data_IF_007869285650
#
_entry.id   IF_007869285650
#
_cell.length_a   1.000
_cell.length_b   1.000
_cell.length_c   1.000
_cell.angle_alpha   90.00
_cell.angle_beta   90.00
_cell.angle_gamma   90.00
#
_symmetry.space_group_name_H-M   'P 1'
#
loop_
_entity.id
_entity.type
_entity.pdbx_description
1 polymer ?
#
# COMPACT_ATOMS: atom_id res chain seq x y z
N UNK A 1 37.19 -21.37 4.57
CA UNK A 1 35.74 -20.25 4.30
C UNK A 1 35.02 -21.39 3.35
N UNK A 2 34.56 -22.80 3.48
CA UNK A 2 33.13 -23.34 3.17
C UNK A 2 32.64 -23.96 3.82
N UNK A 3 32.36 -23.96 5.03
CA UNK A 3 31.01 -24.40 5.87
C UNK A 3 29.99 -23.14 6.07
N UNK A 4 30.98 -21.87 5.86
CA UNK A 4 29.54 -20.17 6.07
C UNK A 4 28.54 -20.46 4.99
N UNK A 5 29.64 -20.55 3.96
CA UNK A 5 28.33 -20.32 2.44
C UNK A 5 27.38 -21.88 2.29
N UNK A 6 27.85 -23.24 2.78
CA UNK A 6 27.15 -23.94 2.98
C UNK A 6 26.03 -23.45 3.79
N UNK A 7 26.32 -23.16 5.16
CA UNK A 7 25.07 -22.89 5.91
C UNK A 7 24.17 -21.48 5.54
N UNK A 8 24.06 -20.55 4.72
CA UNK A 8 23.73 -19.69 3.84
C UNK A 8 22.90 -20.07 2.78
N UNK A 9 23.67 -20.98 1.84
CA UNK A 9 22.84 -21.24 1.05
C UNK A 9 21.38 -22.73 1.32
N UNK A 10 21.54 -23.44 2.58
CA UNK A 10 20.46 -24.21 2.58
C UNK A 10 19.88 -23.36 3.47
N UNK A 11 20.08 -22.33 4.40
CA UNK A 11 19.24 -21.25 5.54
C UNK A 11 18.13 -20.38 3.93
N UNK A 12 18.75 -20.00 2.93
CA UNK A 12 18.44 -19.43 1.60
C UNK A 12 16.78 -20.38 0.95
N UNK A 13 17.37 -21.87 1.11
CA UNK A 13 16.41 -22.69 0.35
C UNK A 13 15.59 -23.32 1.28
N UNK A 14 15.91 -23.25 2.46
CA UNK A 14 14.28 -23.41 3.67
C UNK A 14 13.50 -22.22 3.76
N UNK A 15 14.21 -20.85 3.86
CA UNK A 15 13.65 -20.10 3.63
C UNK A 15 12.23 -19.83 2.53
N UNK A 16 13.20 -20.18 0.60
CA UNK A 16 12.42 -19.79 0.01
C UNK A 16 11.31 -20.84 -0.26
N UNK A 17 11.60 -22.05 0.13
CA UNK A 17 10.86 -23.29 0.56
C UNK A 17 9.80 -22.86 1.30
N UNK A 18 9.80 -22.21 2.73
CA UNK A 18 8.86 -21.61 3.30
C UNK A 18 7.67 -20.82 2.53
N UNK A 19 8.52 -19.84 2.09
CA UNK A 19 8.36 -18.92 1.10
C UNK A 19 6.97 -19.17 0.16
N UNK A 20 7.26 -20.91 -0.45
CA UNK A 20 6.49 -20.98 -1.35
C UNK A 20 5.38 -22.21 -1.11
N UNK A 21 5.50 -22.81 0.43
CA UNK A 21 4.89 -23.70 1.01
C UNK A 21 3.33 -23.03 1.30
N UNK A 22 2.42 -24.08 0.99
CA UNK A 22 1.37 -23.49 1.62
C UNK A 22 0.58 -23.74 3.36
N UNK A 23 2.09 -23.47 4.32
CA UNK A 23 1.87 -24.02 5.62
C UNK A 23 0.86 -22.72 6.18
N UNK A 24 1.70 -21.53 5.54
CA UNK A 24 1.10 -19.92 6.61
C UNK A 24 1.04 -19.51 5.47
N UNK A 25 -0.48 -19.20 4.59
CA UNK A 25 -0.77 -18.29 3.49
C UNK A 25 -1.25 -17.31 3.86
N UNK A 26 -1.81 -17.45 5.42
CA UNK A 26 -2.39 -15.79 6.26
C UNK A 26 -1.65 -15.08 6.38
N UNK A 27 0.03 -15.27 7.22
CA UNK A 27 0.78 -15.13 7.71
C UNK A 27 1.88 -14.49 6.37
N UNK A 28 1.99 -15.33 5.49
CA UNK A 28 2.66 -14.33 4.28
C UNK A 28 2.03 -13.79 2.83
N UNK A 29 0.39 -13.31 3.27
CA UNK A 29 -0.41 -12.85 2.65
C UNK A 29 -0.11 -11.28 3.88
N UNK A 30 0.24 -11.46 5.05
CA UNK A 30 0.10 -9.94 6.28
C UNK A 30 1.22 -8.87 5.75
N UNK A 31 2.35 -9.66 5.00
CA UNK A 31 3.55 -9.33 4.54
C UNK A 31 3.07 -8.30 3.25
N UNK A 32 2.58 -8.24 2.52
CA UNK A 32 2.03 -7.41 1.20
C UNK A 32 1.50 -6.21 1.98
N UNK A 33 1.24 -5.87 3.52
CA UNK A 33 0.55 -4.89 3.71
C UNK A 33 2.53 -4.05 4.76
N UNK A 34 3.46 -4.41 4.69
CA UNK A 34 4.49 -4.11 4.80
C UNK A 34 4.56 -2.39 3.63
N UNK A 35 5.04 -1.72 4.34
CA UNK A 35 4.56 -0.29 3.73
C UNK A 35 5.87 -0.15 2.25
N UNK A 36 5.51 -0.01 1.49
CA UNK A 36 6.33 0.28 -0.05
C UNK A 36 6.30 -1.11 -0.70
N UNK A 37 7.28 -1.83 -0.06
CA UNK A 37 7.78 -3.41 -0.88
C UNK A 37 6.78 -4.15 0.02
N UNK A 38 6.32 -4.83 0.87
CA UNK A 38 5.58 -5.66 1.16
C UNK A 38 4.76 -6.51 0.27
N UNK A 39 4.19 -5.76 -0.71
CA UNK A 39 3.05 -6.49 -1.77
C UNK A 39 4.08 -6.82 -3.00
N UNK A 40 5.00 -6.12 -3.38
CA UNK A 40 5.52 -6.81 -4.71
C UNK A 40 6.71 -7.92 -4.23
N UNK A 41 7.21 -7.89 -2.68
CA UNK A 41 7.78 -8.92 -2.15
C UNK A 41 6.92 -10.23 -2.10
N UNK A 42 5.54 -10.16 -1.69
CA UNK A 42 4.58 -11.75 -1.60
C UNK A 42 3.96 -11.92 -3.24
N UNK A 43 4.48 -10.51 -4.44
CA UNK A 43 3.95 -10.79 -5.61
C UNK A 43 5.14 -11.62 -6.21
N UNK A 44 6.08 -11.20 -5.98
CA UNK A 44 7.16 -12.43 -6.69
C UNK A 44 7.19 -13.74 -6.03
N UNK A 45 6.50 -14.16 -4.66
CA UNK A 45 6.60 -15.82 -4.24
C UNK A 45 4.89 -16.22 -4.03
N UNK A 46 4.28 -15.20 -4.34
CA UNK A 46 2.68 -16.41 -3.86
C UNK A 46 1.63 -15.63 -4.99
N UNK A 47 2.31 -14.85 -5.73
CA UNK A 47 1.04 -14.09 -6.72
C UNK A 47 -0.01 -14.78 -7.77
N UNK A 48 0.39 -16.29 -7.47
CA UNK A 48 -0.72 -17.78 -7.97
C UNK A 48 -1.70 -18.23 -7.17
N UNK A 49 -1.80 -17.58 -5.78
CA UNK A 49 -2.43 -18.26 -4.32
C UNK A 49 -4.00 -17.02 -4.29
N UNK A 50 -4.91 -17.39 -4.24
CA UNK A 50 -5.85 -16.38 -4.51
C UNK A 50 -5.72 -15.12 -2.75
N UNK A 51 -5.37 -16.22 -2.08
CA UNK A 51 -5.97 -15.34 -0.89
C UNK A 51 -4.38 -13.62 -0.91
N UNK A 52 -3.15 -14.67 -1.27
CA UNK A 52 -2.14 -13.69 -1.49
C UNK A 52 -2.77 -12.37 -2.28
N UNK A 53 -2.88 -12.97 -3.52
CA UNK A 53 -3.41 -12.26 -4.57
C UNK A 53 -4.36 -10.97 -4.37
N UNK A 54 -4.95 -11.45 -3.80
CA UNK A 54 -6.43 -10.24 -2.84
C UNK A 54 -5.73 -9.28 -2.09
N UNK A 55 -4.99 -9.72 -1.04
CA UNK A 55 -4.06 -8.93 -0.17
C UNK A 55 -2.92 -8.17 -1.03
N UNK A 56 -2.44 -8.64 -1.73
CA UNK A 56 -1.30 -7.82 -2.65
C UNK A 56 -1.96 -7.04 -3.60
N UNK A 57 -3.55 -7.05 -3.91
CA UNK A 57 -4.08 -5.80 -4.62
C UNK A 57 -4.85 -5.02 -4.07
N UNK A 58 -4.88 -5.08 -2.74
CA UNK A 58 -5.69 -4.16 -1.72
C UNK A 58 -4.59 -3.27 -1.45
N UNK A 59 -3.23 -4.07 -0.62
CA UNK A 59 -1.73 -3.71 -0.45
C UNK A 59 -1.33 -2.45 -1.34
N UNK A 60 -1.74 -2.61 -2.82
CA UNK A 60 -0.87 -1.99 -3.79
C UNK A 60 -1.69 -0.65 -4.04
N UNK A 61 -3.19 -0.99 -3.69
CA UNK A 61 -3.95 -0.03 -3.83
C UNK A 61 -3.82 1.56 -2.73
N UNK A 62 -3.49 0.62 -1.37
CA UNK A 62 -3.31 1.48 -0.34
C UNK A 62 -2.15 2.43 -0.44
N UNK A 63 -0.90 1.55 -0.65
CA UNK A 63 0.32 2.40 -1.94
C UNK A 63 -0.30 3.56 -2.16
N UNK A 64 -0.80 3.00 -3.73
CA UNK A 64 -0.81 4.27 -5.06
C UNK A 64 -1.86 5.52 -4.07
N UNK A 65 -2.70 4.76 -2.94
CA UNK A 65 -3.38 5.82 -2.79
C UNK A 65 -2.76 6.69 -1.94
N UNK A 66 -2.07 6.28 -0.97
CA UNK A 66 -0.68 7.29 -0.26
C UNK A 66 0.93 8.08 -1.12
N UNK A 67 1.34 7.53 -2.10
CA UNK A 67 1.76 8.23 -3.01
C UNK A 67 0.78 9.37 -3.53
N UNK A 68 -0.39 9.08 -4.07
CA UNK A 68 -0.83 9.90 -4.74
C UNK A 68 -1.38 11.37 -3.89
N UNK A 69 -1.82 11.17 -2.91
CA UNK A 69 -1.88 12.09 -1.15
C UNK A 69 -0.37 13.00 -1.45
N UNK A 70 0.85 11.85 -1.11
CA UNK A 70 1.60 12.59 -0.72
C UNK A 70 2.29 13.55 -1.37
N UNK A 71 1.94 13.42 -3.35
CA UNK A 71 2.01 13.77 -4.70
C UNK A 71 1.44 15.11 -5.05
N UNK A 72 0.25 15.26 -3.96
CA UNK A 72 -0.52 16.22 -3.77
C UNK A 72 -0.14 17.63 -3.10
N UNK A 73 0.35 16.86 -1.87
CA UNK A 73 0.61 17.98 -0.80
C UNK A 73 1.99 18.81 -1.36
N UNK A 74 3.11 17.54 -1.65
CA UNK A 74 4.03 17.83 -2.82
C UNK A 74 4.28 19.27 -3.33
N UNK A 75 3.03 19.15 -4.14
CA UNK A 75 2.35 19.70 -5.60
C UNK A 75 1.80 21.25 -5.01
N UNK A 76 0.99 21.04 -3.85
CA UNK A 76 0.99 22.25 -3.39
C UNK A 76 2.20 22.79 -2.46
N UNK A 77 2.85 22.44 -1.70
CA UNK A 77 3.91 22.87 -1.13
C UNK A 77 5.15 23.40 -2.10
N UNK A 78 5.50 22.41 -2.91
CA UNK A 78 6.78 23.29 -3.78
C UNK A 78 6.07 23.82 -5.06
N UNK A 79 4.88 24.05 -5.87
CA UNK A 79 4.35 24.82 -7.17
C UNK A 79 4.43 25.80 -6.81
N UNK A 80 5.33 26.77 -7.37
CA UNK A 80 5.81 28.06 -7.42
C UNK A 80 5.12 29.28 -7.33
N UNK A 81 3.32 29.29 -7.63
CA UNK A 81 2.38 29.98 -8.28
C UNK A 81 1.48 29.69 -6.92
N UNK A 82 1.61 28.69 -6.18
CA UNK A 82 0.50 27.88 -5.19
C UNK A 82 1.54 28.33 -4.24
N UNK A 83 2.77 27.89 -4.16
CA UNK A 83 3.35 28.24 -2.56
C UNK A 83 3.42 29.48 -2.28
N UNK A 84 3.50 30.97 -3.35
CA UNK A 84 3.65 31.65 -3.22
C UNK A 84 2.48 32.72 -2.64
N UNK A 85 1.17 31.78 -3.50
CA UNK A 85 -0.37 32.88 -2.84
C UNK A 85 -0.29 32.00 -1.37
N UNK A 86 -0.25 30.84 -1.30
CA UNK A 86 -0.72 29.97 -0.28
C UNK A 86 0.61 30.78 1.36
N UNK A 87 1.85 30.95 0.39
CA UNK A 87 2.45 32.11 1.75
C UNK A 87 2.25 33.09 2.07
N UNK A 88 1.26 34.18 1.61
CA UNK A 88 0.15 35.30 1.70
C UNK A 88 -0.79 34.77 2.95
N UNK A 89 -0.58 33.49 3.21
CA UNK A 89 -2.17 33.08 4.08
C UNK A 89 -1.20 32.05 5.09
N UNK A 90 -0.65 32.67 6.37
CA UNK A 90 0.43 31.50 7.35
C UNK A 90 -0.18 30.05 7.53
N UNK A 91 -1.54 29.65 7.27
CA UNK A 91 -2.07 28.41 7.14
C UNK A 91 -0.94 27.36 6.42
N UNK A 92 -0.99 27.44 5.77
CA UNK A 92 0.06 26.42 4.14
C UNK A 92 0.86 25.16 4.81
N UNK A 93 1.73 26.01 5.73
CA UNK A 93 2.75 24.56 6.36
C UNK A 93 1.73 23.79 7.25
N UNK A 94 0.82 24.25 8.25
CA UNK A 94 -0.20 23.61 9.06
C UNK A 94 -1.37 22.69 8.65
N UNK A 95 -2.03 23.22 7.33
CA UNK A 95 -2.63 21.88 6.76
C UNK A 95 -2.10 20.69 5.92
N UNK A 96 -0.79 21.34 5.13
CA UNK A 96 0.10 20.52 4.53
C UNK A 96 0.36 19.21 5.56
N UNK A 97 1.00 19.49 6.28
CA UNK A 97 1.92 18.98 7.63
C UNK A 97 0.67 17.91 8.35
N UNK A 98 -0.30 18.76 8.51
CA UNK A 98 -1.79 17.57 9.42
C UNK A 98 -2.23 17.01 8.21
N UNK A 99 -2.14 17.01 7.00
CA UNK A 99 -2.97 16.43 5.82
C UNK A 99 -1.55 15.17 5.83
N UNK A 100 -0.65 15.03 5.84
CA UNK A 100 0.75 14.10 5.76
C UNK A 100 1.05 13.60 7.20
N UNK A 101 0.33 13.74 8.45
CA UNK A 101 0.38 13.10 9.57
C UNK A 101 -0.99 12.28 9.66
N UNK A 102 -2.19 12.86 9.38
CA UNK A 102 -3.64 12.04 8.83
C UNK A 102 -3.01 10.65 7.61
N UNK A 103 -2.12 11.16 7.02
CA UNK A 103 -2.56 10.22 5.94
C UNK A 103 -1.65 8.74 6.15
N UNK A 104 -0.43 9.23 7.07
CA UNK A 104 0.53 8.14 7.97
C UNK A 104 -0.59 7.15 8.85
N UNK A 105 -1.28 7.91 9.75
CA UNK A 105 -1.95 7.32 10.45
C UNK A 105 -3.01 6.47 9.69
N UNK A 106 -3.90 7.13 8.71
CA UNK A 106 -4.42 5.90 8.15
C UNK A 106 -3.83 4.66 7.34
N UNK A 107 -2.86 5.14 6.36
CA UNK A 107 -1.91 4.26 6.02
C UNK A 107 -1.46 2.79 6.98
N UNK A 108 -1.06 3.43 8.11
CA UNK A 108 -0.54 2.45 8.61
C UNK A 108 -1.61 1.58 9.63
N UNK A 109 -2.70 2.21 10.03
CA UNK A 109 -4.00 2.10 10.58
C UNK A 109 -4.45 0.49 9.43
N UNK A 110 -4.69 1.47 8.33
CA UNK A 110 -5.16 0.29 7.17
C UNK A 110 -4.27 -0.41 6.74
N UNK A 111 -3.18 -0.43 6.84
CA UNK A 111 -1.72 -1.68 7.04
C UNK A 111 -2.12 -2.81 7.92
N UNK A 112 -2.41 -2.08 9.28
CA UNK A 112 -2.63 -2.97 10.29
C UNK A 112 -3.80 -3.66 10.06
N UNK A 113 -4.72 -3.30 9.54
CA UNK A 113 -5.97 -4.16 9.68
C UNK A 113 -5.85 -5.02 8.37
N UNK A 114 -5.46 -4.64 7.80
CA UNK A 114 -5.17 -5.50 6.57
C UNK A 114 -4.39 -7.02 6.79
N UNK A 115 -3.27 -6.28 7.44
CA UNK A 115 -2.49 -7.61 7.74
C UNK A 115 -2.89 -8.70 8.86
N UNK A 116 -3.91 -8.29 9.61
CA UNK A 116 -4.77 -8.73 10.58
C UNK A 116 -6.15 -10.03 10.14
N UNK A 117 -6.42 -9.42 8.93
CA UNK A 117 -7.35 -10.20 8.20
C UNK A 117 -6.95 -11.13 7.27
N UNK A 118 -5.50 -10.53 6.77
CA UNK A 118 -4.51 -11.48 6.12
C UNK A 118 -4.29 -12.77 7.10
N UNK A 119 -4.01 -12.13 7.84
CA UNK A 119 -3.01 -13.20 9.33
C UNK A 119 -4.77 -14.32 9.38
N UNK A 120 -5.65 -14.11 9.86
CA UNK A 120 -6.49 -14.57 10.07
C UNK A 120 -7.24 -15.13 8.43
N UNK A 121 -6.79 -15.15 7.62
CA UNK A 121 -7.03 -15.73 6.10
C UNK A 121 -8.58 -15.22 5.71
N UNK A 122 -8.68 -14.17 5.98
CA UNK A 122 -10.29 -13.67 5.42
C UNK A 122 -9.91 -12.25 3.96
N UNK A 123 -11.01 -12.81 3.23
CA UNK A 123 -11.20 -12.00 1.97
C UNK A 123 -11.99 -11.03 2.60
N UNK A 124 -11.30 -9.91 3.42
CA UNK A 124 -12.22 -8.93 3.54
C UNK A 124 -11.96 -7.89 3.14
N UNK A 125 -12.47 -6.93 2.73
CA UNK A 125 -11.69 -5.90 1.71
C UNK A 125 -11.54 -4.64 2.98
N UNK A 126 -11.01 -3.93 2.82
CA UNK A 126 -10.63 -2.77 4.15
C UNK A 126 -11.83 -1.85 3.67
N UNK A 127 -12.48 -1.48 4.81
CA UNK A 127 -13.67 -0.41 4.78
C UNK A 127 -13.60 0.26 3.89
N UNK A 128 -14.14 1.02 3.68
CA UNK A 128 -14.37 2.68 2.53
C UNK A 128 -13.48 1.84 1.34
N UNK A 129 -12.78 1.21 0.99
CA UNK A 129 -12.19 1.14 -0.32
C UNK A 129 -13.04 0.62 -1.37
N UNK A 130 -14.71 -0.05 -1.56
CA UNK A 130 -15.48 -0.60 -2.58
C UNK A 130 -16.30 1.14 -2.89
N UNK A 131 -16.34 1.72 -1.75
CA UNK A 131 -16.78 3.16 -2.07
C UNK A 131 -15.78 4.28 -2.41
N UNK A 132 -15.09 4.31 -2.13
CA UNK A 132 -14.25 5.42 -2.92
C UNK A 132 -13.34 4.61 -4.33
N UNK A 133 -13.28 3.40 -4.23
CA UNK A 133 -13.36 2.59 -6.30
C UNK A 133 -14.45 3.26 -7.20
N UNK A 134 -15.60 3.20 -6.41
CA UNK A 134 -16.99 3.68 -7.39
C UNK A 134 -17.36 4.87 -7.61
N UNK A 135 -16.77 5.52 -6.35
CA UNK A 135 -16.68 7.13 -6.77
C UNK A 135 -15.37 7.45 -7.69
N UNK A 136 -14.20 6.68 -7.60
CA UNK A 136 -13.37 7.13 -8.46
C UNK A 136 -13.53 6.80 -9.90
N UNK A 137 -14.18 5.78 -10.24
CA UNK A 137 -14.73 5.08 -11.43
C UNK A 137 -15.92 6.05 -12.17
N UNK A 138 -16.60 6.49 -10.82
CA UNK A 138 -17.75 8.03 -11.81
C UNK A 138 -16.96 8.87 -12.17
N UNK A 139 -16.13 9.04 -11.54
CA UNK A 139 -14.99 10.70 -12.10
C UNK A 139 -14.07 10.11 -13.27
N UNK A 140 -13.45 8.96 -13.11
CA UNK A 140 -12.90 9.13 -14.42
C UNK A 140 -13.80 8.38 -15.75
N UNK A 141 -14.88 8.00 -15.64
CA UNK A 141 -15.91 8.02 -16.64
C UNK A 141 -16.74 8.86 -17.24
N UNK A 142 -16.82 9.67 -16.03
CA UNK A 142 -17.32 11.57 -16.51
C UNK A 142 -16.37 12.01 -16.99
N UNK A 143 -15.12 12.53 -16.86
CA UNK A 143 -13.95 12.66 -17.49
C UNK A 143 -13.98 12.53 -18.90
N UNK A 144 -13.96 10.96 -18.88
CA UNK A 144 -13.69 9.96 -20.32
C UNK A 144 -14.95 9.99 -21.42
N UNK A 145 -16.36 9.93 -20.67
CA UNK A 145 -17.54 10.37 -21.49
C UNK A 145 -18.09 11.96 -22.13
N UNK A 146 -17.13 12.72 -21.25
CA UNK A 146 -17.25 14.59 -21.42
C UNK A 146 -18.64 14.52 -21.29
N UNK A 147 -19.33 13.80 -20.45
CA UNK A 147 -20.66 14.58 -20.07
C UNK A 147 -20.90 15.37 -18.48
N UNK A 148 -21.43 15.84 -19.05
CA UNK A 148 -22.22 16.75 -17.28
C UNK A 148 -22.48 16.38 -16.42
#
# INVERSE_FOLDING_TARGET
MSSERFKTQEFIQETLRILKSEELPGLIAAISYVPFFGWLFVWIFRKNQKLASFHILQALKLNVGFIAIYAVVWFLREFPVISWILSLIRVNPIVTDFISYISWIVFLGYSALGAWNAYQEKESTLPFFPEMENELQKIFKKIRTGSP
#
